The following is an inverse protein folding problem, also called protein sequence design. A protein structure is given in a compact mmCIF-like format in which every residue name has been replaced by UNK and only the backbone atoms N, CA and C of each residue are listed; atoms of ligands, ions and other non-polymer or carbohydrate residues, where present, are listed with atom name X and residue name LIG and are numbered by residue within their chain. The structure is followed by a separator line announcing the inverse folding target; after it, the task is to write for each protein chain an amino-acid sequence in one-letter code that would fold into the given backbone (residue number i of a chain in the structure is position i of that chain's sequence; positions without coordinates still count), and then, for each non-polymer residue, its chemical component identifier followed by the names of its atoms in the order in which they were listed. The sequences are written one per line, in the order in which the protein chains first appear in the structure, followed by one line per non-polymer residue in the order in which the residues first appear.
data_IF_802213756764
#
_entry.id   IF_802213756764
#
_cell.length_a   1.000
_cell.length_b   1.000
_cell.length_c   1.000
_cell.angle_alpha   90.00
_cell.angle_beta   90.00
_cell.angle_gamma   90.00
#
_symmetry.space_group_name_H-M   'P 1'
#
loop_
_entity.id
_entity.type
_entity.pdbx_description
1 polymer ?
#
# COMPACT_ATOMS: atom_id res chain seq x y z
N UNK A 1 5.67 -2.50 -5.25
CA UNK A 1 6.72 -4.28 -5.57
C UNK A 1 6.05 -5.52 -5.23
N UNK A 2 6.09 -6.23 -6.07
CA UNK A 2 5.54 -7.83 -4.97
C UNK A 2 6.65 -8.47 -4.74
N UNK A 3 6.50 -8.83 -3.28
CA UNK A 3 7.65 -9.47 -2.73
C UNK A 3 6.68 -10.94 -2.58
N UNK A 4 6.99 -11.78 -2.51
CA UNK A 4 5.87 -12.83 -2.71
C UNK A 4 4.36 -12.86 -3.04
N UNK A 5 3.65 -12.83 -2.03
CA UNK A 5 1.97 -12.50 -2.39
C UNK A 5 1.97 -11.48 -1.32
N UNK A 6 2.91 -10.57 -1.20
CA UNK A 6 2.36 -9.05 -1.09
C UNK A 6 2.72 -8.00 -1.52
N UNK A 7 2.10 -6.65 -1.33
CA UNK A 7 2.56 -5.78 -2.31
C UNK A 7 3.21 -4.86 -0.74
N UNK A 8 4.31 -4.25 -1.47
CA UNK A 8 4.91 -2.93 -0.73
C UNK A 8 5.52 -2.08 -1.41
N UNK A 9 5.80 -0.80 -1.24
CA UNK A 9 6.11 0.45 -1.92
C UNK A 9 7.62 0.51 -1.61
N UNK A 10 8.08 1.07 -2.63
CA UNK A 10 9.93 0.84 -3.28
C UNK A 10 9.98 2.37 -3.63
N UNK A 11 11.44 2.85 -3.08
CA UNK A 11 12.00 4.02 -3.54
C UNK A 11 13.03 4.05 -4.80
N UNK A 12 13.54 4.46 -5.37
CA UNK A 12 14.02 4.86 -6.74
C UNK A 12 14.65 3.77 -6.88
N UNK A 13 15.67 3.48 -5.47
CA UNK A 13 17.31 2.98 -5.78
C UNK A 13 16.54 1.48 -5.13
N UNK A 14 15.31 1.04 -4.62
CA UNK A 14 14.91 -0.20 -4.85
C UNK A 14 14.94 -0.74 -3.33
N UNK A 15 15.09 0.42 -2.61
CA UNK A 15 15.16 -0.09 -0.80
C UNK A 15 13.46 0.63 -0.91
N UNK A 16 12.28 -0.66 0.21
CA UNK A 16 11.15 -0.78 0.91
C UNK A 16 10.86 0.58 1.25
N UNK A 17 10.29 1.87 0.93
CA UNK A 17 9.15 2.61 1.76
C UNK A 17 8.48 2.04 2.67
N UNK A 18 7.57 0.73 2.21
CA UNK A 18 6.89 0.56 3.10
C UNK A 18 6.59 -0.82 2.85
N UNK A 19 7.05 -1.73 3.99
CA UNK A 19 7.33 -3.34 3.32
C UNK A 19 6.19 -3.81 3.29
N UNK A 20 6.14 -4.98 1.92
CA UNK A 20 5.34 -5.97 1.79
C UNK A 20 4.36 -6.51 2.87
N UNK A 21 2.99 -6.07 2.79
CA UNK A 21 1.48 -5.56 3.77
C UNK A 21 0.47 -5.80 2.99
N UNK A 22 0.41 -5.65 1.79
CA UNK A 22 -0.99 -5.78 1.52
C UNK A 22 -0.93 -6.74 0.19
N UNK A 23 -2.45 -6.92 -0.26
CA UNK A 23 -2.73 -7.77 -0.65
C UNK A 23 -2.41 -7.70 -2.20
N UNK A 24 -3.07 -6.47 -2.48
CA UNK A 24 -2.36 -5.56 -3.42
C UNK A 24 -2.51 -4.16 -3.27
N UNK A 25 -1.33 -3.27 -4.14
CA UNK A 25 -1.22 -2.19 -3.98
C UNK A 25 -1.26 -1.31 -5.37
N UNK A 26 -2.10 0.01 -4.68
CA UNK A 26 -2.27 0.98 -6.29
C UNK A 26 -1.11 1.54 -6.44
N UNK A 27 -0.59 2.92 -7.66
CA UNK A 27 0.11 3.74 -7.66
C UNK A 27 -0.12 4.72 -6.79
N UNK A 28 0.78 5.73 -6.22
CA UNK A 28 0.24 7.21 -5.42
C UNK A 28 -0.28 8.17 -6.39
N UNK A 29 -1.26 9.07 -5.90
CA UNK A 29 -1.72 9.90 -6.71
C UNK A 29 -2.19 11.22 -5.48
N UNK A 30 -1.42 11.98 -6.28
CA UNK A 30 -1.97 13.10 -4.90
C UNK A 30 -1.64 12.68 -3.59
N UNK A 31 -0.83 11.99 -3.52
CA UNK A 31 0.01 11.66 -1.84
C UNK A 31 -0.91 10.48 -1.33
N UNK A 32 -2.26 9.93 -2.09
CA UNK A 32 -2.45 8.54 -1.34
C UNK A 32 -2.14 7.23 -2.53
N UNK A 33 -2.49 6.23 -1.88
CA UNK A 33 -2.91 4.73 -2.45
C UNK A 33 -3.71 4.41 -2.25
N UNK A 34 -4.81 3.44 -3.01
CA UNK A 34 -5.52 2.67 -2.66
C UNK A 34 -4.72 1.17 -2.29
N UNK A 35 -4.81 0.44 -1.34
CA UNK A 35 -4.59 -0.79 -0.83
C UNK A 35 -5.58 -1.54 -0.83
N UNK A 36 -5.19 -2.75 -0.59
CA UNK A 36 -5.88 -3.96 -0.22
C UNK A 36 -5.91 -4.59 0.96
N UNK A 37 -6.39 -4.61 1.92
CA UNK A 37 -6.34 -5.12 3.39
C UNK A 37 -7.26 -6.54 4.05
N UNK A 38 -6.87 -7.62 3.71
CA UNK A 38 -7.56 -8.80 4.17
C UNK A 38 -9.09 -8.90 3.50
N UNK A 39 -9.09 -8.60 2.14
CA UNK A 39 -10.56 -8.49 1.61
C UNK A 39 -11.46 -7.50 1.55
N UNK A 40 -10.78 -6.50 2.58
CA UNK A 40 -11.27 -5.07 2.23
C UNK A 40 -10.07 -3.77 1.40
N UNK A 41 -10.65 -2.89 0.99
CA UNK A 41 -9.44 -1.99 0.44
C UNK A 41 -9.63 -0.73 1.45
N UNK A 42 -8.77 0.15 1.79
CA UNK A 42 -8.07 1.28 2.41
C UNK A 42 -7.42 1.98 1.26
N UNK A 43 -7.36 3.43 1.58
CA UNK A 43 -6.98 4.81 1.51
C UNK A 43 -5.05 5.10 2.49
N UNK A 44 -4.23 4.73 1.83
CA UNK A 44 -2.79 5.05 2.76
C UNK A 44 -2.19 6.48 2.09
N UNK A 45 -1.42 7.36 3.31
CA UNK A 45 -0.72 7.99 2.83
C UNK A 45 0.73 7.48 2.39
N UNK A 46 1.63 7.88 2.23
CA UNK A 46 2.84 8.08 1.76
C UNK A 46 4.02 7.37 2.52
N UNK A 47 3.60 7.63 4.15
CA UNK A 47 3.98 6.72 5.64
C UNK A 47 3.62 5.88 5.46
N UNK A 48 2.72 4.95 4.47
CA UNK A 48 1.78 4.19 5.11
C UNK A 48 0.63 3.75 6.51
N UNK A 49 0.04 4.76 6.74
CA UNK A 49 -0.45 5.08 7.47
C UNK A 49 -2.42 4.80 6.74
N UNK A 50 -3.19 4.17 7.15
CA UNK A 50 -4.48 4.36 6.93
C UNK A 50 -4.96 5.81 6.76
N UNK A 51 -5.56 6.55 6.07
CA UNK A 51 -6.66 7.68 6.25
C UNK A 51 -7.83 7.60 6.22
N UNK A 52 -8.25 6.39 5.54
CA UNK A 52 -9.39 5.98 5.12
C UNK A 52 -9.56 4.02 5.28
N UNK A 53 -10.71 3.84 5.54
CA UNK A 53 -10.67 2.30 4.85
C UNK A 53 -12.38 2.11 4.69
N UNK A 54 -12.63 0.96 3.51
CA UNK A 54 -13.75 0.00 3.68
C UNK A 54 -14.27 -0.33 5.10
N UNK A 55 -14.91 -0.37 5.71
CA UNK A 55 -15.88 -1.02 7.19
C UNK A 55 -16.02 -2.45 6.40
N UNK A 56 -16.16 -3.53 6.90
CA UNK A 56 -16.55 -4.48 6.89
C UNK A 56 -18.45 -4.43 6.39
#
# INVERSE_FOLDING_TARGET
MRAGTRWGFILPDGAFSISPQFDWAMPFRNGLARVGISGYWAYINQEGTVIWQEKP
#
